data_IF_077161053811
#
_entry.id   IF_077161053811
#
_cell.length_a   1.000
_cell.length_b   1.000
_cell.length_c   1.000
_cell.angle_alpha   90.00
_cell.angle_beta   90.00
_cell.angle_gamma   90.00
#
_symmetry.space_group_name_H-M   'P 1'
#
loop_
_entity.id
_entity.type
_entity.pdbx_description
1 polymer ?
#
# COMPACT_ATOMS: atom_id res chain seq x y z
N UNK A 1 33.39 -61.52 -3.06
CA UNK A 1 33.68 -60.37 -2.88
C UNK A 1 32.68 -59.37 -3.73
N UNK A 2 31.53 -59.73 -3.18
CA UNK A 2 30.28 -59.12 -4.36
C UNK A 2 30.11 -57.55 -4.66
N UNK A 3 30.90 -57.07 -5.14
CA UNK A 3 30.43 -55.02 -5.51
C UNK A 3 29.29 -54.70 -5.54
N UNK A 4 29.21 -53.99 -4.66
CA UNK A 4 28.14 -53.07 -4.43
C UNK A 4 27.83 -51.81 -5.32
N UNK A 5 27.36 -51.26 -5.99
CA UNK A 5 27.33 -50.24 -6.75
C UNK A 5 26.59 -49.29 -6.20
N UNK A 6 26.42 -48.61 -5.53
CA UNK A 6 25.30 -48.14 -4.92
C UNK A 6 25.32 -46.66 -5.99
N UNK A 7 23.95 -46.64 -7.19
CA UNK A 7 23.78 -45.58 -7.76
C UNK A 7 22.96 -44.47 -6.48
N UNK A 8 23.66 -43.08 -6.48
CA UNK A 8 23.42 -42.52 -5.48
C UNK A 8 22.44 -41.59 -6.51
N UNK A 9 21.33 -41.95 -6.52
CA UNK A 9 20.20 -40.44 -7.44
C UNK A 9 20.25 -39.42 -6.68
N UNK A 10 20.93 -38.57 -6.89
CA UNK A 10 20.79 -37.30 -6.75
C UNK A 10 19.51 -36.59 -7.59
N UNK A 11 18.57 -36.72 -7.19
CA UNK A 11 17.39 -36.51 -7.21
C UNK A 11 17.59 -34.91 -7.23
N UNK A 12 18.19 -33.77 -8.33
CA UNK A 12 18.09 -32.36 -8.65
C UNK A 12 16.66 -31.78 -8.49
N UNK A 13 16.18 -32.20 -7.34
CA UNK A 13 15.02 -30.92 -6.72
C UNK A 13 15.44 -29.45 -6.75
N UNK A 14 14.92 -29.07 -8.66
CA UNK A 14 15.50 -27.88 -8.60
C UNK A 14 13.65 -27.15 -7.92
N UNK A 15 14.52 -26.40 -6.91
CA UNK A 15 13.30 -25.82 -6.06
C UNK A 15 13.43 -24.37 -6.78
N UNK A 16 12.63 -24.34 -8.28
CA UNK A 16 12.12 -22.84 -8.48
C UNK A 16 11.56 -22.63 -7.17
N UNK A 17 12.42 -21.32 -6.66
CA UNK A 17 11.67 -20.24 -6.15
C UNK A 17 11.05 -19.42 -6.97
N UNK A 18 9.93 -19.24 -7.63
CA UNK A 18 9.60 -18.99 -8.60
C UNK A 18 9.14 -17.22 -7.83
N UNK A 19 9.70 -16.32 -8.32
CA UNK A 19 10.26 -14.86 -7.85
C UNK A 19 8.02 -14.39 -7.89
N UNK A 20 7.61 -13.60 -6.82
CA UNK A 20 6.41 -13.31 -6.78
C UNK A 20 6.33 -12.71 -7.91
N UNK A 21 4.74 -12.56 -8.78
CA UNK A 21 4.33 -12.01 -9.61
C UNK A 21 3.83 -11.03 -9.59
N UNK A 22 3.56 -9.82 -10.05
CA UNK A 22 3.38 -8.53 -10.19
C UNK A 22 1.47 -8.59 -9.45
N UNK A 23 1.14 -9.73 -10.63
CA UNK A 23 -0.72 -10.08 -10.34
C UNK A 23 -0.59 -10.46 -9.03
N UNK A 24 0.21 -11.49 -8.07
CA UNK A 24 0.44 -12.12 -6.86
C UNK A 24 0.26 -10.59 -6.08
N UNK A 25 1.60 -9.84 -6.23
CA UNK A 25 2.48 -8.95 -5.15
C UNK A 25 0.94 -7.71 -5.25
N UNK A 26 -0.44 -7.88 -6.40
CA UNK A 26 -1.09 -6.97 -5.87
C UNK A 26 -2.04 -7.18 -5.49
N UNK A 27 -2.51 -8.93 -5.66
CA UNK A 27 -3.54 -9.35 -4.63
C UNK A 27 -3.50 -9.68 -3.27
N UNK A 28 -1.92 -9.54 -3.03
CA UNK A 28 -2.00 -9.57 -1.75
C UNK A 28 -1.80 -8.20 -1.36
N UNK A 29 -1.52 -6.87 -1.98
CA UNK A 29 -1.54 -5.89 -1.22
C UNK A 29 -3.35 -5.22 -1.16
N UNK A 30 -3.71 -6.21 -1.49
CA UNK A 30 -5.40 -5.32 -2.30
C UNK A 30 -5.60 -6.14 -0.93
N UNK A 31 -5.53 -7.60 -0.83
CA UNK A 31 -5.99 -7.86 0.64
C UNK A 31 -5.43 -7.68 2.08
N UNK A 32 -4.25 -7.05 2.48
CA UNK A 32 -3.37 -6.89 3.56
C UNK A 32 -4.10 -5.23 3.84
N UNK A 33 -3.76 -3.83 2.63
CA UNK A 33 -4.35 -2.66 2.61
C UNK A 33 -6.48 -2.71 3.10
N UNK A 34 -6.75 -3.48 2.49
CA UNK A 34 -8.38 -3.76 2.52
C UNK A 34 -8.66 -3.86 4.16
N UNK A 35 -7.71 -4.70 4.53
CA UNK A 35 -7.70 -5.60 5.59
C UNK A 35 -7.03 -4.54 6.96
N UNK A 36 -5.80 -3.86 6.76
CA UNK A 36 -5.09 -3.43 7.63
C UNK A 36 -4.45 -1.54 7.38
N UNK A 37 -4.98 -1.19 6.12
CA UNK A 37 -4.70 0.64 5.62
C UNK A 37 -5.95 1.18 6.66
N UNK A 38 -7.02 0.70 6.93
CA UNK A 38 -8.35 1.77 6.33
C UNK A 38 -7.89 2.48 8.10
N UNK A 39 -6.96 2.82 9.55
CA UNK A 39 -7.14 3.84 9.85
C UNK A 39 -6.31 4.60 9.37
N UNK A 40 -6.86 5.88 9.98
CA UNK A 40 -6.81 7.37 9.35
C UNK A 40 -6.98 8.05 10.72
N UNK A 41 -6.14 8.97 11.46
CA UNK A 41 -5.96 10.04 12.38
C UNK A 41 -7.55 10.62 12.49
N UNK A 42 -7.74 11.08 11.47
CA UNK A 42 -8.63 12.01 11.03
C UNK A 42 -9.86 12.00 9.96
N UNK A 43 -9.30 10.77 9.46
CA UNK A 43 -10.53 10.35 8.69
C UNK A 43 -11.07 9.21 8.88
N UNK A 44 -12.06 9.53 8.44
CA UNK A 44 -13.39 8.14 8.48
C UNK A 44 -14.03 6.86 7.17
N UNK A 45 -14.33 6.12 7.28
CA UNK A 45 -15.11 5.94 6.17
C UNK A 45 -13.67 5.18 4.66
N UNK A 46 -12.50 5.29 5.37
CA UNK A 46 -11.30 4.72 4.75
C UNK A 46 -11.51 3.67 3.81
N UNK A 47 -11.95 3.78 2.67
CA UNK A 47 -11.75 2.53 1.48
C UNK A 47 -10.80 2.48 0.34
N UNK A 48 -10.23 0.93 0.26
CA UNK A 48 -9.68 0.97 -0.92
C UNK A 48 -10.28 1.05 -2.20
N UNK A 49 -10.05 1.59 -3.20
CA UNK A 49 -10.76 1.39 -4.49
C UNK A 49 -10.19 0.60 -5.36
N UNK A 50 -8.49 0.65 -5.81
CA UNK A 50 -7.59 -0.07 -6.55
C UNK A 50 -6.60 -0.07 -5.81
N UNK A 51 -5.86 -1.06 -6.96
CA UNK A 51 -4.26 -0.90 -6.31
C UNK A 51 -3.33 -1.43 -8.09
N UNK A 52 -2.61 -0.74 -8.30
CA UNK A 52 -2.22 -1.53 -9.60
C UNK A 52 -0.76 -0.77 -9.42
N UNK A 53 0.20 -1.10 -10.73
CA UNK A 53 1.86 -1.02 -10.67
C UNK A 53 2.17 0.39 -10.41
N UNK A 54 1.07 1.48 -10.90
CA UNK A 54 1.62 3.21 -10.48
C UNK A 54 1.41 3.35 -9.37
N UNK A 55 -0.11 2.86 -8.96
CA UNK A 55 -0.93 3.72 -8.26
C UNK A 55 -2.18 2.96 -7.09
N UNK A 56 -1.76 3.55 -5.76
CA UNK A 56 -3.02 2.62 -4.62
C UNK A 56 -4.27 4.25 -4.61
N UNK A 57 -5.62 3.83 -5.06
CA UNK A 57 -6.67 4.82 -4.67
C UNK A 57 -7.06 4.71 -3.56
N UNK A 58 -7.34 5.40 -2.53
CA UNK A 58 -8.50 5.37 -1.68
C UNK A 58 -9.70 6.20 -1.71
N UNK A 59 -10.40 5.94 -1.21
CA UNK A 59 -11.32 7.63 -0.32
C UNK A 59 -11.69 6.90 0.64
N UNK A 60 -11.72 8.70 1.10
CA UNK A 60 -11.94 8.57 2.44
C UNK A 60 -13.06 9.68 2.72
N UNK A 61 -13.74 10.41 4.57
CA UNK A 61 -14.51 11.75 4.52
C UNK A 61 -13.29 12.18 5.57
N UNK A 62 -13.63 13.23 5.41
CA UNK A 62 -13.04 14.74 6.51
C UNK A 62 -14.16 15.37 6.96
N UNK A 63 -14.50 15.41 8.68
CA UNK A 63 -15.17 16.14 8.86
C UNK A 63 -14.94 17.69 9.13
N UNK A 64 -15.62 18.38 8.35
CA UNK A 64 -14.62 19.91 7.60
C UNK A 64 -16.10 20.64 8.94
N UNK A 65 -15.59 21.64 10.14
CA UNK A 65 -16.45 22.70 10.39
C UNK A 65 -16.58 23.53 10.36
N UNK A 66 -17.96 24.49 10.02
CA UNK A 66 -18.04 25.68 9.16
C UNK A 66 -17.69 26.71 10.28
N UNK A 67 -18.23 28.40 9.97
CA UNK A 67 -17.62 29.39 10.72
C UNK A 67 -18.96 29.50 12.15
N UNK A 68 -20.04 28.49 12.07
CA UNK A 68 -20.89 28.88 12.85
C UNK A 68 -20.86 27.08 13.56
N UNK A 69 -19.79 26.31 13.70
CA UNK A 69 -19.74 25.33 13.96
C UNK A 69 -20.25 23.83 13.79
N UNK A 70 -21.04 23.78 12.75
CA UNK A 70 -21.83 22.81 11.88
C UNK A 70 -20.51 22.19 11.14
N UNK A 71 -20.74 20.54 11.46
CA UNK A 71 -19.77 19.55 11.17
C UNK A 71 -20.58 19.04 9.86
N UNK A 72 -20.25 19.34 8.43
CA UNK A 72 -20.61 18.70 7.66
C UNK A 72 -19.02 17.65 7.06
N UNK A 73 -19.73 16.36 6.43
CA UNK A 73 -18.76 15.29 6.09
C UNK A 73 -18.75 15.63 4.48
N UNK A 74 -17.26 15.72 4.37
CA UNK A 74 -16.31 15.56 3.08
C UNK A 74 -16.09 14.40 2.00
N UNK A 75 -16.28 13.92 1.37
CA UNK A 75 -15.92 12.66 0.57
C UNK A 75 -14.86 12.89 0.12
N UNK A 76 -13.06 12.42 0.14
CA UNK A 76 -12.05 12.64 -0.83
C UNK A 76 -12.30 11.39 -2.11
N UNK A 77 -11.19 11.47 -2.51
CA UNK A 77 -10.39 10.35 -2.75
C UNK A 77 -8.67 10.83 -3.15
N UNK A 78 -7.89 10.12 -2.64
CA UNK A 78 -6.57 10.24 -2.71
C UNK A 78 -5.80 9.25 -3.65
N UNK A 79 -5.34 9.86 -5.03
CA UNK A 79 -4.26 8.66 -5.66
C UNK A 79 -3.03 8.61 -5.15
N UNK A 80 -2.78 7.75 -4.66
CA UNK A 80 -1.27 7.74 -3.74
C UNK A 80 -0.01 6.63 -5.11
N UNK A 81 0.97 7.55 -5.42
CA UNK A 81 1.72 6.72 -6.08
C UNK A 81 2.66 5.43 -5.76
N UNK A 82 2.74 4.53 -6.29
CA UNK A 82 3.34 3.41 -5.70
C UNK A 82 4.97 3.77 -5.64
N UNK A 83 5.76 4.67 -6.02
CA UNK A 83 6.71 5.36 -5.77
C UNK A 83 7.23 5.83 -4.37
N UNK A 84 6.88 5.15 -3.46
CA UNK A 84 7.22 5.55 -1.89
C UNK A 84 8.85 5.66 -1.90
N UNK A 85 9.07 7.00 -0.91
CA UNK A 85 10.20 6.61 0.09
C UNK A 85 10.38 5.41 0.91
N UNK A 86 9.64 5.35 1.77
CA UNK A 86 9.09 4.59 2.52
C UNK A 86 7.88 4.84 3.43
N UNK A 87 7.31 3.13 4.14
CA UNK A 87 6.68 3.72 5.46
C UNK A 87 7.27 3.99 7.17
N UNK A 88 7.03 4.77 7.50
CA UNK A 88 7.39 5.05 9.00
C UNK A 88 7.08 3.88 9.83
N UNK A 89 8.26 3.31 10.48
CA UNK A 89 7.93 2.09 11.23
C UNK A 89 7.67 2.37 12.85
N UNK A 90 6.99 1.52 13.72
CA UNK A 90 6.29 1.90 14.59
C UNK A 90 7.40 2.49 16.06
N UNK A 91 8.52 2.56 15.71
CA UNK A 91 9.49 3.11 16.66
C UNK A 91 9.48 4.36 16.07
N UNK A 92 9.27 5.59 15.41
CA UNK A 92 8.94 6.73 14.93
C UNK A 92 7.99 7.47 14.98
N UNK A 93 7.48 8.84 15.00
CA UNK A 93 6.75 9.64 15.19
C UNK A 93 5.82 9.17 14.08
N UNK A 94 4.40 8.59 14.26
CA UNK A 94 3.55 8.62 13.26
C UNK A 94 3.66 7.63 12.38
N UNK A 95 3.54 5.80 13.07
CA UNK A 95 3.61 5.00 12.53
C UNK A 95 2.15 4.27 11.45
N UNK A 96 3.04 3.96 10.77
CA UNK A 96 2.34 3.31 9.53
C UNK A 96 1.91 4.35 8.53
N UNK A 97 2.90 5.74 8.77
CA UNK A 97 1.98 6.70 7.46
C UNK A 97 3.22 6.07 6.37
N UNK A 98 2.55 6.93 5.22
CA UNK A 98 3.65 6.41 3.68
C UNK A 98 3.83 7.93 3.19
N UNK A 99 5.08 7.78 3.20
CA UNK A 99 6.13 8.95 2.75
C UNK A 99 6.13 8.72 1.17
N UNK A 100 6.00 9.57 0.47
CA UNK A 100 5.79 9.55 -0.96
C UNK A 100 6.98 10.54 -1.40
N UNK A 101 8.08 10.23 -2.77
CA UNK A 101 8.85 10.50 -3.44
C UNK A 101 8.48 11.83 -4.02
N UNK A 102 7.08 11.53 -4.42
CA UNK A 102 5.81 12.73 -5.17
C UNK A 102 4.80 12.84 -4.62
N UNK A 103 4.07 14.18 -5.09
CA UNK A 103 2.98 14.62 -4.12
C UNK A 103 1.67 13.39 -4.81
N UNK A 104 0.93 12.98 -3.45
CA UNK A 104 -0.20 12.08 -3.61
C UNK A 104 -0.94 13.67 -4.29
N UNK A 105 -1.83 13.06 -4.72
CA UNK A 105 -3.08 13.95 -5.47
C UNK A 105 -4.50 13.77 -4.73
N UNK A 106 -4.95 14.65 -4.17
CA UNK A 106 -6.25 15.07 -3.37
C UNK A 106 -7.42 15.29 -3.83
N UNK A 107 -8.99 14.72 -4.36
CA UNK A 107 -9.86 15.48 -5.09
C UNK A 107 -10.76 15.26 -4.03
N UNK A 108 -11.41 16.59 -4.36
CA UNK A 108 -13.01 16.73 -3.16
C UNK A 108 -14.01 15.58 -4.27
N UNK A 109 -14.92 14.68 -3.88
CA UNK A 109 -15.52 13.97 -4.88
C UNK A 109 -16.94 15.17 -4.46
N UNK A 110 -17.35 15.70 -3.66
CA UNK A 110 -18.53 16.37 -4.20
C UNK A 110 -18.63 17.36 -5.29
N UNK A 111 -17.47 18.10 -5.88
CA UNK A 111 -17.53 19.15 -5.99
C UNK A 111 -16.53 18.65 -7.58
N UNK A 112 -15.62 17.65 -7.35
CA UNK A 112 -14.73 17.48 -8.38
C UNK A 112 -13.06 18.07 -8.51
N UNK A 113 -13.49 19.36 -7.39
CA UNK A 113 -12.08 19.97 -7.47
C UNK A 113 -10.69 19.31 -6.98
N UNK A 114 -9.69 19.48 -7.32
CA UNK A 114 -8.49 18.97 -7.07
C UNK A 114 -8.14 20.14 -5.30
N UNK A 115 -7.93 19.59 -4.60
CA UNK A 115 -7.71 20.08 -3.12
C UNK A 115 -6.34 20.50 -2.97
N UNK A 116 -5.05 19.50 -3.14
CA UNK A 116 -3.81 19.66 -2.92
C UNK A 116 -3.10 18.62 -3.47
N UNK A 117 -1.74 18.92 -3.40
CA UNK A 117 -0.62 17.49 -3.37
C UNK A 117 -0.64 17.48 -2.04
N UNK A 118 0.00 16.43 -1.35
CA UNK A 118 0.89 15.64 -0.19
C UNK A 118 1.48 14.65 -0.52
N UNK A 119 3.08 14.88 0.62
CA UNK A 119 4.10 13.27 0.29
C UNK A 119 3.40 13.00 1.70
N UNK A 120 2.59 12.81 2.30
CA UNK A 120 1.86 12.33 3.39
C UNK A 120 0.66 11.80 2.96
N UNK A 121 0.17 10.52 3.45
CA UNK A 121 -1.13 9.67 2.95
C UNK A 121 -2.31 9.81 4.26
N UNK A 122 -3.47 10.06 4.22
CA UNK A 122 -4.60 10.02 5.36
C UNK A 122 -4.73 8.12 5.58
N UNK A 123 -4.36 7.37 4.58
CA UNK A 123 -3.75 6.16 4.47
C UNK A 123 -3.24 5.96 5.54
N UNK A 124 -3.23 5.09 6.72
CA UNK A 124 -1.98 4.14 7.95
C UNK A 124 -2.04 2.81 8.08
N UNK A 125 -0.88 2.05 7.90
CA UNK A 125 -0.78 1.22 8.54
C UNK A 125 -0.97 0.62 10.16
N UNK A 126 -1.51 -0.47 10.36
CA UNK A 126 -1.39 -0.95 11.57
C UNK A 126 -0.44 -2.26 11.93
N UNK A 127 0.83 -1.78 12.35
CA UNK A 127 1.90 -2.69 12.73
C UNK A 127 2.02 -3.75 13.45
N UNK A 128 0.53 -3.46 14.04
CA UNK A 128 -0.19 -5.35 14.94
C UNK A 128 -0.57 -5.86 14.16
N UNK A 129 -0.85 -5.38 13.05
CA UNK A 129 -2.35 -5.83 11.84
C UNK A 129 -1.33 -6.80 11.09
N UNK A 130 -0.09 -6.08 10.61
CA UNK A 130 0.40 -6.07 9.24
C UNK A 130 1.79 -5.87 9.17
N UNK A 131 2.86 -6.58 8.81
CA UNK A 131 4.13 -6.86 8.39
C UNK A 131 4.32 -4.93 7.88
N UNK A 132 5.15 -3.96 8.24
CA UNK A 132 5.34 -2.67 7.81
C UNK A 132 6.80 -3.15 6.51
N UNK A 133 7.21 -3.53 6.60
CA UNK A 133 8.65 -4.40 6.08
C UNK A 133 8.16 -5.06 4.83
N UNK A 134 7.26 -6.05 5.19
CA UNK A 134 6.49 -6.27 3.71
C UNK A 134 5.95 -5.78 3.09
N UNK A 135 4.73 -4.90 3.73
CA UNK A 135 3.92 -4.17 2.77
C UNK A 135 4.72 -3.08 1.79
N UNK A 136 5.61 -2.29 2.67
CA UNK A 136 6.94 -1.70 1.87
C UNK A 136 7.28 -2.34 0.58
N UNK A 137 7.95 -3.68 0.88
CA UNK A 137 8.66 -4.53 -0.32
C UNK A 137 7.79 -4.55 -1.26
N UNK A 138 6.54 -5.47 -0.80
CA UNK A 138 5.62 -5.84 -1.75
C UNK A 138 5.26 -4.08 -3.36
N UNK A 139 4.76 -3.05 -1.99
CA UNK A 139 5.05 -1.58 -3.02
C UNK A 139 5.44 -1.71 -3.79
N UNK A 140 6.88 -1.69 -3.43
CA UNK A 140 8.41 -1.28 -4.37
C UNK A 140 8.38 -2.01 -5.20
N UNK A 141 8.07 -3.61 -5.24
CA UNK A 141 8.07 -4.47 -6.17
C UNK A 141 6.75 -4.46 -7.35
N UNK A 142 6.23 -4.17 -6.95
CA UNK A 142 4.83 -3.55 -7.94
C UNK A 142 5.37 -2.22 -8.76
N UNK A 143 5.84 -1.16 -7.78
CA UNK A 143 6.41 -0.09 -8.26
C UNK A 143 7.64 -0.29 -9.91
N UNK A 144 8.33 -1.41 -9.57
CA UNK A 144 9.09 -1.75 -10.87
C UNK A 144 8.46 -2.13 -12.11
N UNK A 145 7.14 -2.32 -11.96
CA UNK A 145 6.73 -2.58 -13.02
C UNK A 145 6.13 -1.34 -13.87
N UNK A 146 5.69 -0.08 -12.96
CA UNK A 146 5.14 1.13 -13.50
C UNK A 146 6.01 1.40 -14.73
N UNK A 147 5.33 1.41 -15.63
CA UNK A 147 6.56 2.01 -17.18
C UNK A 147 6.25 3.40 -16.72
N UNK A 148 7.56 3.91 -16.37
CA UNK A 148 7.79 5.42 -16.48
C UNK A 148 7.54 6.26 -18.13
N UNK A 149 6.46 7.23 -17.93
CA UNK A 149 6.10 7.67 -19.26
C UNK A 149 7.15 8.98 -19.52
#
# INVERSE_FOLDING_TARGET
MKNLFSLLAFSAGIFMVTAQTKEETITWLKEKLKAYGQNAARATNVTLQSVDECKIVVNYTLNSKDKQGKITPIRFQEILPTDIERIVCSNESFPGHFVYREEAAITNLENGTFVKNSRTSSLRLNEESVSIPDVEKAIKHVATFCRKK
#
